data_IF_925286682759
#
_entry.id   IF_925286682759
#
_cell.length_a   1.000
_cell.length_b   1.000
_cell.length_c   1.000
_cell.angle_alpha   90.00
_cell.angle_beta   90.00
_cell.angle_gamma   90.00
#
_symmetry.space_group_name_H-M   'P 1'
#
loop_
_entity.id
_entity.type
_entity.pdbx_description
1 polymer ?
#
# COMPACT_ATOMS: atom_id res chain seq x y z
N UNK A 1 10.92 19.62 2.35
CA UNK A 1 10.29 19.49 3.65
C UNK A 1 9.19 20.76 3.69
N UNK A 2 9.06 22.30 3.14
CA UNK A 2 8.08 22.63 3.43
C UNK A 2 6.54 22.58 2.72
N UNK A 3 6.81 22.00 1.47
CA UNK A 3 5.93 20.66 1.04
C UNK A 3 4.56 20.41 1.89
N UNK A 4 5.67 19.21 2.38
CA UNK A 4 4.81 18.04 3.07
C UNK A 4 4.40 19.09 4.17
N UNK A 5 5.29 19.93 4.88
CA UNK A 5 4.57 20.71 6.06
C UNK A 5 3.14 21.22 6.15
N UNK A 6 3.47 22.11 4.77
CA UNK A 6 2.03 22.86 4.75
C UNK A 6 0.95 21.71 4.42
N UNK A 7 0.67 20.64 3.45
CA UNK A 7 -0.04 20.37 3.16
C UNK A 7 -0.54 19.48 4.46
N UNK A 8 0.41 19.06 5.39
CA UNK A 8 -0.14 18.30 6.65
C UNK A 8 -0.91 19.02 7.44
N UNK A 9 -0.34 20.51 7.39
CA UNK A 9 -1.52 21.40 8.47
C UNK A 9 -2.33 21.38 7.71
N UNK A 10 -2.36 21.84 6.23
CA UNK A 10 -4.04 22.12 6.03
C UNK A 10 -4.90 20.89 6.37
N UNK A 11 -4.61 19.29 5.73
CA UNK A 11 -4.94 18.23 6.18
C UNK A 11 -5.57 18.44 8.00
N UNK A 12 -4.92 18.06 8.61
CA UNK A 12 -5.55 18.91 9.80
C UNK A 12 -6.30 19.72 10.48
N UNK A 13 -6.15 21.02 9.90
CA UNK A 13 -7.01 21.63 9.68
C UNK A 13 -8.34 21.73 8.87
N UNK A 14 -8.38 21.06 8.22
CA UNK A 14 -9.88 20.31 6.93
C UNK A 14 -10.18 19.62 7.76
N UNK A 15 -9.41 18.83 9.10
CA UNK A 15 -10.26 18.03 9.61
C UNK A 15 -10.18 16.40 9.19
N UNK A 16 -9.05 15.95 8.27
CA UNK A 16 -8.35 14.85 7.60
C UNK A 16 -8.51 13.59 8.59
N UNK A 17 -9.22 13.03 7.95
CA UNK A 17 -8.96 11.45 8.76
C UNK A 17 -7.85 10.79 8.55
N UNK A 18 -7.50 10.38 7.50
CA UNK A 18 -6.19 10.48 6.85
C UNK A 18 -5.56 11.01 6.40
N UNK A 19 -4.01 10.70 6.56
CA UNK A 19 -2.73 11.49 6.05
C UNK A 19 -1.75 10.33 5.70
N UNK A 20 -1.40 10.51 3.99
CA UNK A 20 -0.73 9.22 3.35
C UNK A 20 0.69 9.51 3.34
N UNK A 21 2.08 9.48 3.22
CA UNK A 21 2.92 9.69 2.73
C UNK A 21 3.56 8.23 1.89
N UNK A 22 4.25 8.48 0.64
CA UNK A 22 4.26 7.63 -0.42
C UNK A 22 5.76 7.65 -0.32
N UNK A 23 6.15 6.34 0.22
CA UNK A 23 7.39 6.16 0.03
C UNK A 23 8.15 5.08 -1.43
N UNK A 24 8.36 5.43 -2.18
CA UNK A 24 8.35 4.62 -3.32
C UNK A 24 9.89 4.03 -3.31
N UNK A 25 10.82 4.14 -2.39
CA UNK A 25 12.37 4.13 -2.39
C UNK A 25 12.32 2.54 -0.82
N UNK A 26 10.98 2.53 -0.27
CA UNK A 26 11.45 1.62 0.66
C UNK A 26 11.75 0.35 0.34
N UNK A 27 10.89 -0.34 -0.85
CA UNK A 27 10.72 -1.61 -1.43
C UNK A 27 12.14 -1.41 -2.24
N UNK A 28 12.52 -0.87 -2.69
CA UNK A 28 13.87 -0.94 -3.59
C UNK A 28 15.06 -0.61 -2.87
N UNK A 29 14.97 -0.72 -1.66
CA UNK A 29 16.26 0.54 -0.74
C UNK A 29 15.82 -0.06 0.84
N UNK A 30 15.82 -1.46 0.93
CA UNK A 30 15.31 -1.79 2.25
C UNK A 30 16.08 -1.46 3.19
N UNK A 31 17.76 -1.66 3.05
CA UNK A 31 18.93 -1.11 4.18
C UNK A 31 18.36 0.28 4.55
N UNK A 32 18.12 0.99 3.44
CA UNK A 32 18.13 2.73 3.43
C UNK A 32 16.76 3.12 4.60
N UNK A 33 15.61 2.13 4.18
CA UNK A 33 14.79 1.86 4.99
C UNK A 33 14.49 1.74 6.05
N UNK A 34 15.19 0.55 6.83
CA UNK A 34 15.90 0.47 7.67
C UNK A 34 16.95 1.57 8.74
N UNK A 35 17.80 1.71 7.85
CA UNK A 35 19.10 2.68 8.48
C UNK A 35 18.16 3.74 8.75
N UNK A 36 17.74 4.61 7.97
CA UNK A 36 16.87 6.18 8.34
C UNK A 36 15.55 6.50 7.94
N UNK A 37 15.34 5.51 6.59
CA UNK A 37 13.58 5.89 6.06
C UNK A 37 12.94 5.93 7.17
N UNK A 38 12.49 4.92 7.62
CA UNK A 38 11.20 5.07 8.94
C UNK A 38 11.50 5.95 9.99
N UNK A 39 12.65 6.19 10.19
CA UNK A 39 12.94 7.61 11.41
C UNK A 39 11.90 9.03 10.37
N UNK A 40 12.63 8.87 9.52
CA UNK A 40 12.18 10.15 8.71
C UNK A 40 11.38 10.22 8.39
N UNK A 41 10.16 9.34 7.71
CA UNK A 41 8.54 8.64 7.51
C UNK A 41 7.97 9.26 9.21
N UNK A 42 8.41 8.82 10.17
CA UNK A 42 8.29 8.67 11.85
C UNK A 42 8.10 10.55 12.11
N UNK A 43 9.05 11.47 11.51
CA UNK A 43 9.13 12.86 11.97
C UNK A 43 8.16 13.23 10.94
N UNK A 44 8.03 13.13 10.04
CA UNK A 44 7.06 13.76 8.76
C UNK A 44 5.07 13.80 9.50
N UNK A 45 5.07 12.87 9.98
CA UNK A 45 4.34 12.58 11.16
C UNK A 45 4.18 13.45 12.81
N UNK A 46 5.16 13.47 13.38
CA UNK A 46 6.01 14.21 14.71
C UNK A 46 4.87 14.81 15.27
N UNK A 47 4.27 15.57 14.48
CA UNK A 47 3.70 16.94 15.01
C UNK A 47 1.70 16.96 14.88
N UNK A 48 1.26 15.47 14.65
CA UNK A 48 -0.14 15.00 14.72
C UNK A 48 -0.24 14.45 15.59
N UNK A 49 -0.68 15.06 16.86
CA UNK A 49 -1.02 14.54 18.16
C UNK A 49 -2.71 14.60 18.35
N UNK A 50 -3.16 14.47 16.94
CA UNK A 50 -4.99 13.81 17.09
C UNK A 50 -4.76 12.52 16.73
N UNK A 51 -5.25 11.91 17.62
CA UNK A 51 -5.09 9.97 17.68
C UNK A 51 -6.23 9.76 16.48
N UNK A 52 -7.08 10.65 16.30
CA UNK A 52 -8.31 9.89 15.14
C UNK A 52 -7.51 10.00 13.62
N UNK A 53 -6.31 10.54 13.67
CA UNK A 53 -6.26 10.77 12.25
C UNK A 53 -4.84 9.41 12.23
N UNK A 54 -5.22 8.69 10.75
CA UNK A 54 -4.69 7.22 10.27
C UNK A 54 -3.63 7.86 9.85
N UNK A 55 -1.99 7.53 10.26
CA UNK A 55 -1.21 7.65 9.27
C UNK A 55 -1.04 6.48 8.21
N UNK A 56 -0.72 6.75 6.89
CA UNK A 56 -0.76 5.71 6.54
C UNK A 56 0.62 5.89 5.44
N UNK A 57 1.57 5.12 5.57
CA UNK A 57 2.44 4.70 4.03
C UNK A 57 2.32 3.88 3.22
N UNK A 58 2.25 4.88 1.98
CA UNK A 58 2.25 3.44 0.51
C UNK A 58 4.13 3.07 -0.03
N UNK A 59 4.02 2.13 0.04
CA UNK A 59 5.08 1.82 -0.63
C UNK A 59 5.50 0.72 -1.92
N UNK A 60 5.60 1.74 -2.56
CA UNK A 60 5.51 1.61 -4.58
C UNK A 60 6.66 0.33 -4.29
N UNK A 61 6.48 -0.86 -5.56
CA UNK A 61 7.21 -1.44 -5.92
C UNK A 61 8.01 -1.27 -7.20
N UNK A 62 7.34 -1.03 -7.78
CA UNK A 62 7.75 0.07 -9.43
C UNK A 62 6.73 0.48 -9.86
N UNK A 63 6.77 1.36 -10.80
CA UNK A 63 5.63 2.05 -11.43
C UNK A 63 5.98 2.04 -13.07
N UNK A 64 4.91 1.69 -13.57
CA UNK A 64 5.10 1.29 -14.99
C UNK A 64 5.01 2.64 -15.56
N UNK A 65 5.99 2.71 -16.91
CA UNK A 65 5.75 4.01 -17.74
C UNK A 65 4.52 4.48 -19.08
N UNK A 66 4.15 2.96 -19.15
CA UNK A 66 2.58 3.31 -19.99
C UNK A 66 1.86 1.96 -19.65
N UNK A 67 0.90 1.56 -20.20
CA UNK A 67 -0.29 0.95 -19.89
C UNK A 67 0.08 -0.40 -20.57
N UNK A 68 -0.16 -1.46 -20.11
CA UNK A 68 0.55 -3.02 -20.52
C UNK A 68 2.50 -2.98 -20.56
N UNK A 69 2.87 -2.54 -19.91
CA UNK A 69 4.25 -2.32 -19.77
C UNK A 69 4.43 -3.85 -18.82
N UNK A 70 5.19 -4.19 -19.45
CA UNK A 70 5.79 -5.76 -19.34
C UNK A 70 6.97 -6.03 -18.56
N UNK A 71 7.59 -5.10 -18.53
CA UNK A 71 9.31 -4.86 -18.15
C UNK A 71 10.04 -3.70 -17.91
N UNK A 72 9.85 -3.36 -16.81
CA UNK A 72 10.07 -2.18 -16.13
C UNK A 72 10.75 -2.50 -14.44
N UNK A 73 11.22 -1.61 -13.97
CA UNK A 73 12.27 -2.20 -12.75
C UNK A 73 11.56 -2.15 -11.58
N UNK A 74 11.25 -3.38 -10.86
CA UNK A 74 10.34 -3.59 -9.58
C UNK A 74 11.56 -3.74 -8.76
N UNK A 75 10.71 -3.72 -7.43
CA UNK A 75 11.42 -4.29 -6.25
C UNK A 75 11.78 -5.75 -6.25
N UNK A 76 12.90 -6.14 -5.19
CA UNK A 76 13.13 -7.68 -5.08
C UNK A 76 11.89 -7.80 -4.23
N UNK A 77 11.32 -9.56 -4.43
CA UNK A 77 10.15 -9.85 -3.64
C UNK A 77 10.54 -9.82 -2.23
N UNK A 78 12.02 -9.93 -1.87
CA UNK A 78 11.60 -10.25 -0.31
C UNK A 78 11.74 -8.46 0.33
N UNK A 79 11.59 -7.66 -0.39
CA UNK A 79 11.73 -6.35 -0.07
C UNK A 79 10.63 -6.16 0.63
N UNK A 80 9.63 -6.33 0.99
CA UNK A 80 8.93 -6.11 2.01
C UNK A 80 8.94 -6.96 3.64
N UNK A 81 9.04 -8.25 3.41
CA UNK A 81 9.72 -8.94 4.70
C UNK A 81 11.24 -8.47 5.16
N UNK A 82 11.96 -7.99 4.92
CA UNK A 82 12.78 -7.19 5.67
C UNK A 82 12.60 -5.84 6.50
N UNK A 83 11.45 -5.52 5.82
CA UNK A 83 11.01 -4.28 6.48
C UNK A 83 9.60 -3.89 7.15
N UNK A 84 8.88 -5.29 6.50
CA UNK A 84 7.40 -5.55 7.60
C UNK A 84 7.69 -5.21 8.91
N UNK A 85 8.53 -5.88 10.25
CA UNK A 85 8.35 -5.96 11.26
C UNK A 85 9.01 -4.32 11.74
N UNK A 86 10.09 -3.96 11.45
CA UNK A 86 10.22 -2.02 11.69
C UNK A 86 8.73 -1.36 11.35
N UNK A 87 8.30 -1.39 10.33
CA UNK A 87 6.91 -1.00 10.09
C UNK A 87 5.73 -0.96 10.90
N UNK A 88 5.46 -2.06 11.64
CA UNK A 88 4.73 -2.44 12.88
C UNK A 88 5.54 -1.89 13.50
N UNK A 89 6.70 -2.13 13.93
CA UNK A 89 7.12 -1.16 15.18
C UNK A 89 7.43 0.28 14.93
N UNK A 90 6.59 0.92 14.17
CA UNK A 90 7.10 2.58 13.66
C UNK A 90 5.38 2.83 14.61
N UNK A 91 5.44 4.27 14.49
CA UNK A 91 3.89 4.85 14.44
C UNK A 91 3.06 4.86 13.20
N UNK A 92 3.19 4.00 12.47
CA UNK A 92 2.57 4.21 10.95
C UNK A 92 1.12 3.40 11.54
N UNK A 93 -0.08 3.46 11.20
CA UNK A 93 -1.24 2.70 11.88
C UNK A 93 -1.56 1.86 10.47
N UNK A 94 -1.23 2.34 9.11
CA UNK A 94 -1.40 1.82 7.82
C UNK A 94 -0.24 1.38 7.09
N UNK A 95 0.03 0.06 6.30
CA UNK A 95 0.40 0.58 5.16
C UNK A 95 0.26 -0.14 4.15
N UNK A 96 -0.13 0.49 3.07
CA UNK A 96 -0.07 -0.11 1.32
C UNK A 96 0.61 -0.72 0.96
N UNK A 97 0.66 -1.39 0.05
CA UNK A 97 1.31 -2.66 -0.47
C UNK A 97 1.30 -2.98 -1.67
N UNK A 98 1.80 -3.24 -2.29
CA UNK A 98 1.55 -3.75 -4.09
C UNK A 98 1.55 -5.21 -4.33
N UNK A 99 0.68 -6.10 -4.45
CA UNK A 99 0.78 -7.36 -4.84
C UNK A 99 0.53 -7.78 -6.11
N UNK A 100 -0.58 -7.15 -6.79
CA UNK A 100 -1.30 -7.63 -8.41
C UNK A 100 -0.16 -7.99 -9.43
N UNK A 101 0.39 -6.86 -9.63
CA UNK A 101 1.66 -6.65 -10.71
C UNK A 101 2.88 -7.28 -10.02
N UNK A 102 2.95 -8.29 -9.25
CA UNK A 102 4.07 -9.30 -8.51
C UNK A 102 3.41 -10.04 -7.54
N UNK A 103 3.08 -11.27 -7.60
CA UNK A 103 2.92 -11.82 -6.21
C UNK A 103 3.91 -11.68 -5.40
N UNK A 104 3.04 -12.17 -3.90
CA UNK A 104 4.80 -11.36 -2.81
C UNK A 104 4.60 -13.27 -2.11
N UNK A 105 5.90 -13.54 -1.45
CA UNK A 105 5.02 -14.45 -0.20
C UNK A 105 4.53 -13.66 0.90
N UNK A 106 3.54 -14.09 1.02
CA UNK A 106 2.96 -13.70 2.32
C UNK A 106 3.12 -14.05 3.65
N UNK A 107 4.38 -14.34 4.08
CA UNK A 107 4.50 -15.12 4.99
C UNK A 107 4.97 -13.55 5.86
N UNK A 108 5.56 -12.64 4.99
CA UNK A 108 5.38 -11.28 5.99
C UNK A 108 4.47 -10.47 6.93
N UNK A 109 3.34 -10.79 6.37
CA UNK A 109 2.21 -10.31 6.95
C UNK A 109 2.27 -10.21 8.10
N UNK A 110 3.01 -11.87 8.56
CA UNK A 110 2.89 -12.22 10.08
C UNK A 110 3.27 -11.13 10.95
N UNK A 111 4.44 -10.34 10.46
CA UNK A 111 5.33 -9.38 11.31
C UNK A 111 4.14 -8.14 11.82
N UNK A 112 2.88 -7.90 10.71
CA UNK A 112 2.20 -6.97 11.41
C UNK A 112 0.92 -7.43 12.50
N UNK A 113 1.26 -6.63 13.80
CA UNK A 113 0.21 -6.77 14.48
C UNK A 113 -0.49 -6.19 15.04
N UNK A 114 -0.05 -4.73 15.08
CA UNK A 114 -0.75 -3.06 15.27
C UNK A 114 -1.01 -2.31 14.24
N UNK A 115 -0.56 -3.27 13.08
CA UNK A 115 -0.45 -1.91 11.78
C UNK A 115 -1.33 -2.43 10.70
N UNK A 116 -2.28 -1.81 9.95
CA UNK A 116 -3.30 -2.20 8.86
C UNK A 116 -2.47 -2.27 7.75
N UNK A 117 -3.22 -3.39 6.72
CA UNK A 117 -2.30 -3.35 5.30
C UNK A 117 -2.94 -3.13 4.58
N UNK A 118 -3.09 -2.23 3.61
CA UNK A 118 -3.93 -1.63 2.47
C UNK A 118 -3.36 -2.83 1.03
N UNK A 119 -3.48 -3.83 0.97
CA UNK A 119 -3.30 -4.90 0.48
C UNK A 119 -3.66 -4.87 -1.48
N UNK A 120 -2.96 -4.68 -2.14
CA UNK A 120 -2.92 -4.22 -3.56
C UNK A 120 -3.35 -5.75 -4.35
N UNK A 121 -4.69 -5.48 -4.93
CA UNK A 121 -5.65 -7.06 -5.55
C UNK A 121 -5.42 -6.15 -7.42
N UNK A 122 -5.25 -4.81 -7.51
CA UNK A 122 -6.01 -4.92 -9.55
C UNK A 122 -4.46 -4.22 -9.61
N UNK A 123 -4.16 -4.45 -10.84
CA UNK A 123 -2.96 -4.30 -11.47
C UNK A 123 -3.34 -2.93 -12.14
N UNK A 124 -3.04 -1.69 -11.86
CA UNK A 124 -2.44 -0.46 -12.25
C UNK A 124 -2.16 0.32 -13.71
N UNK A 125 -1.92 -0.67 -14.67
CA UNK A 125 -1.39 -0.67 -15.68
C UNK A 125 -1.52 -2.11 -16.81
N UNK A 126 -2.11 -2.84 -16.23
CA UNK A 126 -2.85 -3.65 -17.14
C UNK A 126 -4.37 -3.90 -17.68
N UNK A 127 -4.20 -3.51 -19.24
CA UNK A 127 -5.67 -3.38 -20.04
C UNK A 127 -6.81 -4.85 -19.26
N UNK A 128 -5.82 -5.80 -18.74
CA UNK A 128 -6.74 -7.36 -18.40
C UNK A 128 -7.54 -6.85 -17.41
N UNK A 129 -8.66 -7.36 -16.85
CA UNK A 129 -8.99 -7.46 -16.00
C UNK A 129 -9.39 -8.54 -15.09
N UNK A 130 -9.11 -8.27 -14.21
CA UNK A 130 -8.98 -9.15 -13.05
C UNK A 130 -10.46 -9.78 -13.10
N UNK A 131 -10.06 -11.48 -12.70
CA UNK A 131 -11.48 -12.14 -12.72
C UNK A 131 -11.82 -11.90 -10.81
N UNK A 132 -13.23 -11.82 -10.64
CA UNK A 132 -13.33 -12.16 -9.14
C UNK A 132 -12.69 -13.06 -8.48
N UNK A 133 -12.73 -14.25 -9.00
CA UNK A 133 -12.56 -15.77 -8.04
C UNK A 133 -10.60 -15.58 -7.53
N UNK A 134 -9.81 -14.89 -9.32
CA UNK A 134 -8.00 -14.70 -8.22
C UNK A 134 -8.68 -13.45 -7.60
N UNK A 135 -9.16 -12.25 -7.55
CA UNK A 135 -9.14 -11.46 -5.97
C UNK A 135 -9.29 -12.30 -4.91
N UNK A 136 -10.40 -12.86 -4.98
CA UNK A 136 -11.34 -13.71 -3.88
C UNK A 136 -10.15 -15.09 -3.48
N UNK A 137 -9.86 -15.58 -4.01
CA UNK A 137 -8.33 -16.67 -3.64
C UNK A 137 -7.18 -15.58 -3.53
N UNK A 138 -6.62 -14.83 -3.75
CA UNK A 138 -5.51 -13.78 -3.52
C UNK A 138 -5.82 -13.23 -1.78
N UNK A 139 -6.98 -13.04 -1.27
CA UNK A 139 -7.18 -12.02 -0.13
C UNK A 139 -7.46 -13.54 0.82
N UNK A 140 -7.88 -14.84 0.17
CA UNK A 140 -8.04 -15.75 1.25
C UNK A 140 -6.48 -16.24 1.68
N UNK A 141 -5.49 -16.22 0.69
CA UNK A 141 -4.26 -16.29 0.88
C UNK A 141 -3.70 -15.12 1.89
N UNK A 142 -3.69 -13.96 1.60
CA UNK A 142 -3.54 -13.21 2.53
C UNK A 142 -3.82 -13.33 3.92
N UNK A 143 -5.40 -13.76 4.37
CA UNK A 143 -5.98 -14.35 5.67
C UNK A 143 -5.42 -15.16 6.17
N UNK A 144 -4.89 -16.30 5.36
CA UNK A 144 -3.64 -17.19 6.18
C UNK A 144 -2.95 -16.37 7.48
N UNK A 145 -2.12 -15.18 7.22
CA UNK A 145 -1.02 -14.52 7.76
C UNK A 145 -1.65 -13.32 8.73
N UNK A 146 -2.73 -12.60 8.24
CA UNK A 146 -3.07 -11.57 8.97
C UNK A 146 -4.72 -11.40 9.02
N UNK A 147 -5.35 -10.78 10.52
CA UNK A 147 -6.55 -10.65 10.16
C UNK A 147 -7.76 -10.37 9.47
N UNK A 148 -8.69 -10.17 9.54
CA UNK A 148 -9.46 -9.57 8.71
C UNK A 148 -9.76 -8.01 8.86
N UNK A 149 -9.87 -7.88 10.55
CA UNK A 149 -10.09 -6.63 10.81
C UNK A 149 -8.57 -5.50 10.70
N UNK A 150 -7.58 -5.95 10.14
CA UNK A 150 -6.18 -5.57 9.63
C UNK A 150 -6.15 -5.49 8.24
N UNK A 151 -6.78 -5.94 7.29
CA UNK A 151 -6.61 -6.17 6.10
C UNK A 151 -8.01 -5.42 5.18
N UNK A 152 -7.64 -3.91 4.63
CA UNK A 152 -8.14 -3.82 3.62
C UNK A 152 -7.50 -3.86 1.85
N UNK A 153 -8.86 -3.80 1.00
CA UNK A 153 -8.04 -4.30 -0.34
C UNK A 153 -7.97 -2.89 -0.60
N UNK A 154 -7.21 -2.77 -1.91
CA UNK A 154 -6.90 -1.41 -3.09
C UNK A 154 -6.38 -2.04 -4.39
N UNK A 155 -6.17 -1.10 -5.33
CA UNK A 155 -5.73 -1.17 -6.66
C UNK A 155 -3.71 -0.88 -5.88
N UNK A 156 -3.26 -1.90 -6.42
CA UNK A 156 -1.60 -1.76 -6.50
C UNK A 156 -1.19 -0.52 -6.37
N UNK A 157 -1.49 0.60 -6.65
CA UNK A 157 -1.31 2.12 -6.80
C UNK A 157 -2.26 3.12 -7.39
N UNK A 158 -1.40 4.10 -8.08
CA UNK A 158 -2.95 5.04 -8.41
C UNK A 158 -3.20 4.52 -10.14
N UNK A 159 -4.41 4.60 -10.55
CA UNK A 159 -5.29 4.13 -11.54
C UNK A 159 -4.33 5.19 -12.74
N UNK A 160 -3.36 6.04 -12.68
CA UNK A 160 -3.49 7.04 -13.51
C UNK A 160 -3.22 6.41 -15.12
N UNK A 161 -2.54 5.26 -15.12
CA UNK A 161 -2.70 4.40 -16.62
C UNK A 161 -3.82 3.83 -17.24
N UNK A 162 -5.06 3.73 -16.50
CA UNK A 162 -6.00 3.10 -16.92
C UNK A 162 -7.06 4.06 -18.01
N UNK A 163 -7.42 3.86 -18.54
CA UNK A 163 -8.90 4.61 -19.36
C UNK A 163 -9.55 4.23 -18.01
N UNK A 164 -11.01 5.48 -17.88
CA UNK A 164 -11.72 5.70 -17.08
C UNK A 164 -12.78 4.64 -16.77
N UNK A 165 -13.19 3.83 -18.09
CA UNK A 165 -13.72 3.14 -17.86
C UNK A 165 -13.96 1.75 -16.96
N UNK A 166 -12.44 1.41 -17.74
CA UNK A 166 -11.55 0.29 -17.59
C UNK A 166 -11.05 -0.05 -15.85
N UNK A 167 -11.08 1.64 -15.43
CA UNK A 167 -10.41 1.51 -14.00
C UNK A 167 -11.86 1.77 -12.98
N UNK A 168 -13.03 1.40 -13.68
CA UNK A 168 -14.24 1.19 -12.84
C UNK A 168 -14.40 0.27 -12.71
N UNK A 169 -14.43 -0.44 -14.36
CA UNK A 169 -14.97 -2.24 -13.87
C UNK A 169 -13.48 -3.16 -13.11
N UNK A 170 -12.60 -2.73 -13.07
CA UNK A 170 -11.63 -3.06 -12.69
C UNK A 170 -12.40 -2.86 -11.09
N UNK A 171 -12.42 -1.80 -10.42
CA UNK A 171 -12.47 -1.24 -9.08
C UNK A 171 -14.26 -2.06 -8.41
N UNK A 172 -15.17 -2.20 -9.46
CA UNK A 172 -16.17 -2.51 -8.93
C UNK A 172 -16.22 -4.39 -8.43
N UNK A 173 -15.56 -5.08 -9.70
CA UNK A 173 -14.83 -6.34 -9.77
C UNK A 173 -14.05 -6.50 -8.07
N UNK A 174 -13.25 -5.67 -7.91
CA UNK A 174 -12.93 -5.30 -6.32
C UNK A 174 -13.51 -5.71 -5.56
N UNK A 175 -14.70 -4.64 -5.35
CA UNK A 175 -15.03 -4.28 -4.06
C UNK A 175 -16.57 -5.74 -4.59
N UNK A 176 -17.23 -6.20 -5.29
CA UNK A 176 -17.83 -7.54 -5.38
C UNK A 176 -17.19 -8.41 -4.37
N UNK A 177 -15.55 -8.76 -5.18
CA UNK A 177 -14.74 -9.28 -4.19
C UNK A 177 -14.34 -9.58 -3.24
N UNK A 178 -14.46 -8.49 -2.92
CA UNK A 178 -14.10 -8.20 -0.79
C UNK A 178 -15.52 -8.07 -0.70
N UNK A 179 -16.82 -7.89 -0.93
CA UNK A 179 -18.15 -7.86 0.23
C UNK A 179 -18.31 -9.69 -0.28
N UNK A 180 -17.45 -10.52 -0.29
CA UNK A 180 -17.68 -12.20 0.01
C UNK A 180 -17.25 -12.32 1.36
N UNK A 181 -16.53 -11.36 2.28
CA UNK A 181 -15.89 -11.79 3.29
C UNK A 181 -16.61 -10.32 4.54
#
# INVERSE_FOLDING_TARGET
HTGIRRQRQMCIRDRCKYIQVDEPLFARKPENALNFGIKNLERCFKDINNQSIEKITHICCGYPDKLDAVDYPKAPLDSYSKISKALDESIIDTVSIEDAHRYNDLNFLKDFKQTKVIFGLVKIASSQVESKEEIVLRINDALKFIDKEQLIVAPDCGLGHLPRDLAKIKLKIMVEASSSF
#
